data_IF_126032389629
#
_entry.id   IF_126032389629
#
_cell.length_a   1.000
_cell.length_b   1.000
_cell.length_c   1.000
_cell.angle_alpha   90.00
_cell.angle_beta   90.00
_cell.angle_gamma   90.00
#
_symmetry.space_group_name_H-M   'P 1'
#
loop_
_entity.id
_entity.type
_entity.pdbx_description
1 polymer ?
#
# COMPACT_ATOMS: atom_id res chain seq x y z
N UNK A 1 -12.62 -10.19 14.27
CA UNK A 1 -11.16 -9.74 14.45
C UNK A 1 -11.53 -8.84 13.14
N UNK A 2 -11.63 -7.51 13.42
CA UNK A 2 -11.73 -6.44 12.48
C UNK A 2 -9.90 -6.61 11.76
N UNK A 3 -10.04 -6.34 10.35
CA UNK A 3 -9.01 -6.37 9.51
C UNK A 3 -7.85 -5.31 10.15
N UNK A 4 -7.10 -5.08 10.63
CA UNK A 4 -6.25 -3.55 10.71
C UNK A 4 -6.07 -3.02 9.10
N UNK A 5 -6.65 -1.93 8.96
CA UNK A 5 -6.04 -1.18 7.79
C UNK A 5 -5.00 -1.17 7.94
N UNK A 6 -4.19 -1.78 6.79
CA UNK A 6 -3.13 -2.10 6.19
C UNK A 6 -2.54 -0.20 6.24
N UNK A 7 -1.07 -0.24 6.52
CA UNK A 7 -0.44 1.12 6.58
C UNK A 7 -0.57 1.76 4.98
N UNK A 8 -1.69 2.39 4.93
CA UNK A 8 -1.29 3.40 3.06
C UNK A 8 -0.54 4.00 3.36
N UNK A 9 0.67 3.76 3.06
CA UNK A 9 1.99 5.00 3.18
C UNK A 9 1.21 6.04 2.73
N UNK A 10 1.47 7.42 3.69
CA UNK A 10 1.51 8.47 3.78
C UNK A 10 1.46 8.84 2.29
N UNK A 11 -0.05 9.72 1.83
CA UNK A 11 0.51 10.36 0.48
C UNK A 11 1.67 11.65 0.13
N UNK A 12 2.20 11.95 -0.36
CA UNK A 12 3.47 13.14 -0.58
C UNK A 12 2.56 14.63 -0.46
N UNK A 13 3.07 15.56 0.05
CA UNK A 13 2.37 16.85 0.53
C UNK A 13 2.01 17.45 -1.05
N UNK A 14 3.64 17.33 -2.30
CA UNK A 14 3.39 17.52 -3.37
C UNK A 14 2.45 16.97 -4.28
N UNK A 15 1.58 15.91 -3.61
CA UNK A 15 0.55 15.27 -4.38
C UNK A 15 -0.79 15.97 -3.58
N UNK A 16 -0.26 15.86 -3.28
CA UNK A 16 -2.05 17.35 -2.57
C UNK A 16 -2.11 18.82 -3.17
N UNK A 17 -0.76 19.29 -3.28
CA UNK A 17 -0.65 20.62 -3.79
C UNK A 17 -0.78 20.24 -5.47
N UNK A 18 -0.56 18.91 -5.88
CA UNK A 18 -0.75 19.40 -7.62
C UNK A 18 -2.29 18.90 -7.47
N UNK A 19 -2.68 18.42 -6.72
CA UNK A 19 -4.13 17.72 -7.18
C UNK A 19 -5.18 19.07 -6.78
N UNK A 20 -4.88 20.38 -5.90
CA UNK A 20 -5.43 21.89 -5.95
C UNK A 20 -4.92 22.41 -6.75
N UNK A 21 -3.77 22.35 -7.41
CA UNK A 21 -3.74 22.85 -8.72
C UNK A 21 -4.08 22.74 -10.10
N UNK A 22 -4.34 21.07 -9.92
CA UNK A 22 -5.37 20.56 -11.41
C UNK A 22 -7.04 21.04 -11.04
N UNK A 23 -7.33 21.03 -9.79
CA UNK A 23 -9.19 21.30 -9.73
C UNK A 23 -9.02 22.55 -10.22
N UNK A 24 -8.03 23.60 -9.65
CA UNK A 24 -8.32 24.92 -10.07
C UNK A 24 -7.92 25.25 -11.88
N UNK A 25 -7.68 24.57 -12.37
CA UNK A 25 -7.05 24.56 -13.43
C UNK A 25 -8.23 24.17 -14.82
N UNK A 26 -8.73 22.67 -14.60
CA UNK A 26 -9.40 21.70 -14.89
C UNK A 26 -10.79 22.58 -14.66
N UNK A 27 -11.55 23.40 -13.82
CA UNK A 27 -12.69 23.90 -13.02
C UNK A 27 -12.81 25.54 -13.09
N UNK A 28 -13.16 26.05 -14.45
CA UNK A 28 -13.24 27.41 -14.58
C UNK A 28 -14.65 28.39 -14.05
N UNK A 29 -15.50 27.54 -14.00
CA UNK A 29 -16.77 27.67 -13.44
C UNK A 29 -16.75 27.11 -11.48
N UNK A 30 -17.17 27.93 -11.06
CA UNK A 30 -17.12 28.05 -9.77
C UNK A 30 -18.57 27.02 -9.02
N UNK A 31 -19.59 27.15 -9.78
CA UNK A 31 -20.82 25.60 -9.71
C UNK A 31 -19.94 24.68 -10.20
N UNK A 32 -19.51 24.06 -11.12
CA UNK A 32 -18.86 22.97 -11.24
C UNK A 32 -17.76 22.39 -10.93
N UNK A 33 -17.08 22.92 -10.21
CA UNK A 33 -15.85 22.78 -9.32
C UNK A 33 -16.89 22.21 -7.84
N UNK A 34 -18.02 22.92 -7.08
CA UNK A 34 -18.48 22.63 -6.30
C UNK A 34 -19.81 21.37 -6.57
N UNK A 35 -20.33 21.09 -7.88
CA UNK A 35 -20.89 19.97 -8.02
C UNK A 35 -19.92 18.97 -8.00
N UNK A 36 -18.86 19.41 -8.60
CA UNK A 36 -17.90 18.18 -8.02
C UNK A 36 -17.09 17.03 -7.18
N UNK A 37 -16.98 18.42 -5.94
CA UNK A 37 -16.96 18.53 -4.66
C UNK A 37 -18.02 17.37 -4.26
N UNK A 38 -18.89 18.18 -4.46
CA UNK A 38 -20.30 17.76 -3.40
C UNK A 38 -20.36 16.38 -3.96
N UNK A 39 -20.29 15.52 -5.50
CA UNK A 39 -20.35 14.34 -5.79
C UNK A 39 -19.10 13.21 -5.21
N UNK A 40 -18.00 13.88 -4.93
CA UNK A 40 -16.84 12.86 -4.21
C UNK A 40 -16.88 12.72 -2.72
N UNK A 41 -17.40 14.18 -2.26
CA UNK A 41 -17.91 14.28 -0.77
C UNK A 41 -19.10 13.44 -0.70
N UNK A 42 -20.10 13.13 -0.95
CA UNK A 42 -21.19 12.44 -0.80
C UNK A 42 -21.25 11.42 0.50
N UNK A 43 -20.41 10.99 0.61
CA UNK A 43 -20.39 9.99 1.75
C UNK A 43 -19.82 10.57 2.95
N UNK A 44 -18.91 11.79 2.84
CA UNK A 44 -18.71 12.72 4.19
C UNK A 44 -18.76 14.17 4.18
N UNK A 45 -20.57 14.02 4.83
CA UNK A 45 -21.26 15.10 4.94
C UNK A 45 -20.10 16.49 5.66
N UNK A 46 -19.50 16.09 6.54
CA UNK A 46 -18.81 16.67 7.61
C UNK A 46 -17.24 17.18 6.65
N UNK A 47 -16.98 16.99 5.48
CA UNK A 47 -15.68 17.44 4.31
C UNK A 47 -16.98 18.86 4.08
N UNK A 48 -18.14 18.35 3.89
CA UNK A 48 -19.14 19.99 3.17
C UNK A 48 -19.65 21.08 3.52
N UNK A 49 -19.56 20.35 4.97
CA UNK A 49 -20.35 21.09 5.84
C UNK A 49 -19.65 22.20 6.57
N UNK A 50 -18.08 22.16 6.67
CA UNK A 50 -16.93 23.29 6.58
C UNK A 50 -16.59 24.34 6.09
N UNK A 51 -16.77 23.54 4.38
CA UNK A 51 -16.00 24.00 3.08
C UNK A 51 -17.02 25.37 3.00
N UNK A 52 -16.19 26.53 2.66
CA UNK A 52 -17.20 28.02 2.05
C UNK A 52 -17.32 27.41 0.60
N UNK A 53 -18.24 27.52 0.43
CA UNK A 53 -18.43 27.44 -1.78
C UNK A 53 -19.08 28.93 -1.36
N UNK A 54 -19.37 30.14 -0.82
CA UNK A 54 -19.49 31.85 -1.16
C UNK A 54 -17.91 32.38 -1.33
N UNK A 55 -16.89 31.72 -1.30
CA UNK A 55 -15.72 32.45 -1.46
C UNK A 55 -14.90 32.10 -2.68
N UNK A 56 -13.69 32.46 -2.81
CA UNK A 56 -13.64 32.67 -4.21
C UNK A 56 -13.06 31.26 -4.87
N UNK A 57 -12.96 30.98 -6.05
CA UNK A 57 -12.66 29.39 -6.21
C UNK A 57 -11.56 28.41 -6.03
N UNK A 58 -10.08 29.21 -6.05
CA UNK A 58 -9.12 28.54 -6.19
C UNK A 58 -9.20 28.13 -4.36
N UNK A 59 -9.45 29.33 -3.50
CA UNK A 59 -9.58 29.23 -2.12
C UNK A 59 -10.39 27.82 -1.54
N UNK A 60 -11.93 27.60 -2.29
CA UNK A 60 -12.46 26.49 -1.93
C UNK A 60 -12.07 24.97 -2.55
N UNK A 61 -11.18 25.19 -3.24
CA UNK A 61 -10.22 23.80 -3.95
C UNK A 61 -9.17 23.60 -3.00
N UNK A 62 -8.20 24.50 -2.11
CA UNK A 62 -7.55 24.51 -1.73
C UNK A 62 -7.90 24.37 -0.32
N UNK A 63 -8.99 24.48 0.57
CA UNK A 63 -9.03 24.23 1.60
C UNK A 63 -9.53 22.74 1.45
N UNK A 64 -10.44 22.68 -0.22
CA UNK A 64 -10.96 21.24 0.28
C UNK A 64 -9.89 20.40 0.11
N UNK A 65 -8.46 20.45 -0.77
CA UNK A 65 -7.52 19.57 -0.29
C UNK A 65 -6.54 19.51 1.26
N UNK A 66 -6.63 20.82 1.33
CA UNK A 66 -5.76 21.13 2.74
C UNK A 66 -6.91 19.60 4.16
N UNK A 67 -7.60 19.90 3.66
CA UNK A 67 -8.79 19.30 4.69
C UNK A 67 -8.39 17.70 4.59
N UNK A 68 -8.39 16.73 3.09
CA UNK A 68 -8.38 16.00 2.92
C UNK A 68 -6.61 15.46 3.44
N UNK A 69 -5.60 16.42 3.00
CA UNK A 69 -4.20 16.23 3.83
C UNK A 69 -4.23 16.50 5.62
N UNK A 70 -4.87 17.41 6.09
CA UNK A 70 -4.89 16.84 7.75
C UNK A 70 -6.01 16.17 8.25
N UNK A 71 -6.90 15.12 7.45
CA UNK A 71 -7.03 13.92 7.96
C UNK A 71 -6.85 12.69 7.44
N UNK A 72 -5.92 13.02 6.35
CA UNK A 72 -5.22 11.59 5.70
C UNK A 72 -6.10 10.09 6.58
N UNK A 73 -5.90 10.20 7.60
CA UNK A 73 -5.96 8.61 8.60
C UNK A 73 -7.60 8.17 8.22
N UNK A 74 -8.48 9.44 7.83
CA UNK A 74 -9.66 8.96 7.68
C UNK A 74 -10.35 9.46 5.84
N UNK A 75 -9.35 10.10 5.37
CA UNK A 75 -9.62 10.36 4.08
C UNK A 75 -8.53 9.92 2.77
N UNK A 76 -7.85 9.24 3.17
CA UNK A 76 -6.64 8.78 2.67
C UNK A 76 -7.22 7.91 1.27
N UNK A 77 -8.15 6.72 1.07
CA UNK A 77 -8.59 5.70 0.57
C UNK A 77 -9.24 6.96 -0.69
N UNK A 78 -10.18 7.79 0.03
CA UNK A 78 -11.42 8.99 -1.18
C UNK A 78 -10.14 9.84 -1.88
N UNK A 79 -9.15 10.60 -1.17
CA UNK A 79 -7.68 11.14 -1.98
C UNK A 79 -7.20 10.64 -3.03
N UNK A 80 -6.93 9.38 -2.30
CA UNK A 80 -5.94 8.40 -3.60
C UNK A 80 -6.74 8.27 -4.73
N UNK A 81 -8.58 7.74 -4.54
CA UNK A 81 -9.36 8.05 -6.09
C UNK A 81 -9.51 9.14 -6.43
N UNK A 82 -9.78 9.95 -5.56
CA UNK A 82 -9.85 11.23 -6.30
C UNK A 82 -8.69 11.63 -7.18
N UNK A 83 -6.97 11.70 -6.74
CA UNK A 83 -6.06 11.78 -7.41
C UNK A 83 -6.19 11.22 -8.85
N UNK A 84 -6.49 9.81 -8.23
CA UNK A 84 -6.39 9.03 -9.49
C UNK A 84 -7.55 9.41 -10.67
N UNK A 85 -8.70 9.51 -10.61
CA UNK A 85 -9.64 10.02 -11.86
C UNK A 85 -9.01 11.20 -11.68
N UNK A 86 -8.98 12.35 -11.57
CA UNK A 86 -8.28 13.85 -11.85
C UNK A 86 -6.94 13.55 -12.92
N UNK A 87 -6.05 12.42 -12.06
CA UNK A 87 -4.95 12.00 -13.25
C UNK A 87 -5.42 11.73 -14.53
N UNK A 88 -6.60 10.79 -14.41
CA UNK A 88 -6.93 10.37 -15.71
C UNK A 88 -7.84 11.25 -16.99
N UNK A 89 -8.18 12.69 -16.20
CA UNK A 89 -8.47 13.73 -17.02
C UNK A 89 -7.81 14.29 -18.32
N UNK A 90 -8.68 13.97 -19.44
CA UNK A 90 -7.70 14.57 -20.87
C UNK A 90 -8.67 15.47 -21.55
N UNK A 91 -10.02 15.45 -21.35
CA UNK A 91 -10.53 16.26 -22.29
C UNK A 91 -11.19 17.21 -21.10
N UNK A 92 -11.57 18.56 -21.36
CA UNK A 92 -12.19 19.42 -20.42
C UNK A 92 -13.17 20.57 -21.28
N UNK A 93 -14.30 19.88 -21.73
CA UNK A 93 -15.08 20.47 -23.15
C UNK A 93 -15.71 21.74 -22.41
N UNK A 94 -15.67 22.33 -21.04
CA UNK A 94 -16.10 23.46 -20.42
C UNK A 94 -15.17 24.74 -20.79
N UNK A 95 -13.91 24.68 -20.79
CA UNK A 95 -12.55 25.13 -21.13
C UNK A 95 -12.72 25.45 -22.32
N UNK A 96 -13.45 24.74 -23.18
CA UNK A 96 -13.09 24.36 -24.55
C UNK A 96 -13.92 25.93 -25.36
N UNK A 97 -14.88 26.37 -24.19
CA UNK A 97 -15.61 27.47 -24.52
C UNK A 97 -15.54 28.80 -24.38
N UNK A 98 -14.34 28.99 -23.99
CA UNK A 98 -13.30 30.08 -23.77
C UNK A 98 -12.65 31.06 -24.74
N UNK A 99 -12.68 32.18 -24.27
CA UNK A 99 -11.85 32.92 -25.36
C UNK A 99 -10.79 32.58 -25.62
N UNK A 100 -9.79 32.66 -24.54
CA UNK A 100 -8.45 31.94 -23.98
C UNK A 100 -8.35 30.13 -23.97
N UNK A 101 -9.31 29.61 -24.95
CA UNK A 101 -9.41 28.06 -24.59
C UNK A 101 -8.63 27.49 -25.00
N UNK A 102 -7.53 27.49 -25.32
CA UNK A 102 -6.09 26.82 -26.10
C UNK A 102 -5.20 27.12 -24.54
N UNK A 103 -5.30 28.32 -23.95
CA UNK A 103 -4.17 28.01 -23.03
C UNK A 103 -4.57 27.31 -21.67
N UNK A 104 -5.76 27.54 -21.48
CA UNK A 104 -6.74 27.04 -20.47
C UNK A 104 -6.42 25.43 -20.42
N UNK A 105 -6.76 25.05 -21.76
CA UNK A 105 -6.51 23.71 -21.73
C UNK A 105 -4.99 23.21 -21.58
N UNK A 106 -3.97 23.85 -22.06
CA UNK A 106 -2.80 23.64 -21.58
C UNK A 106 -2.14 23.57 -20.35
N UNK A 107 -2.74 24.60 -19.97
CA UNK A 107 -2.23 24.62 -18.53
C UNK A 107 -3.04 23.55 -17.62
N UNK A 108 -4.02 23.32 -17.66
CA UNK A 108 -5.10 22.02 -17.37
C UNK A 108 -4.11 20.39 -17.25
N UNK A 109 -3.77 20.65 -18.99
CA UNK A 109 -3.49 19.15 -19.06
C UNK A 109 -1.66 19.12 -18.33
N UNK A 110 -0.96 20.14 -18.39
CA UNK A 110 0.10 20.42 -17.25
C UNK A 110 -0.08 20.15 -15.94
N UNK A 111 -1.28 20.52 -15.33
CA UNK A 111 -1.66 20.46 -14.04
C UNK A 111 -1.87 19.41 -13.70
N UNK A 112 -2.56 18.29 -15.01
CA UNK A 112 -2.97 16.76 -14.77
C UNK A 112 -1.64 16.28 -14.73
N UNK A 113 -0.89 16.37 -15.75
CA UNK A 113 0.84 15.69 -15.70
C UNK A 113 1.34 15.53 -14.33
N UNK A 114 1.52 16.82 -13.71
CA UNK A 114 2.14 16.75 -12.75
C UNK A 114 1.38 15.80 -11.46
N UNK A 115 -0.07 16.19 -11.84
CA UNK A 115 -0.15 15.20 -10.51
C UNK A 115 -0.60 13.68 -11.38
N UNK A 116 -0.32 13.04 -12.42
CA UNK A 116 -0.23 12.38 -12.50
C UNK A 116 1.52 11.56 -12.14
N UNK A 117 2.43 12.41 -12.88
CA UNK A 117 3.35 11.83 -12.15
C UNK A 117 3.71 11.57 -10.84
N UNK A 118 2.82 12.59 -9.79
CA UNK A 118 2.79 11.80 -8.72
C UNK A 118 2.30 11.49 -7.80
N UNK A 119 1.34 10.36 -8.70
CA UNK A 119 0.80 9.30 -8.51
C UNK A 119 1.12 8.29 -8.90
N UNK A 120 1.70 7.91 -10.11
CA UNK A 120 2.53 7.30 -10.59
C UNK A 120 3.84 6.75 -9.54
N UNK A 121 4.52 7.65 -9.16
CA UNK A 121 5.43 7.99 -8.09
C UNK A 121 4.96 6.85 -6.99
N UNK A 122 3.67 7.64 -6.31
CA UNK A 122 3.49 6.86 -5.22
C UNK A 122 2.82 5.52 -4.75
N UNK A 123 2.52 4.91 -6.54
CA UNK A 123 1.88 3.73 -6.67
C UNK A 123 3.25 2.65 -7.33
N UNK A 124 4.67 3.40 -7.75
CA UNK A 124 5.31 2.80 -7.55
C UNK A 124 6.12 2.57 -6.31
N UNK A 125 5.86 3.12 -5.38
CA UNK A 125 6.58 3.29 -3.85
C UNK A 125 5.70 2.24 -3.15
N UNK A 126 4.69 2.18 -3.27
CA UNK A 126 3.80 0.76 -2.51
C UNK A 126 3.98 -0.49 -3.48
N UNK A 127 4.31 -0.57 -4.76
CA UNK A 127 4.32 -1.72 -5.56
C UNK A 127 5.95 -2.01 -4.84
N UNK A 128 6.93 -1.56 -4.85
CA UNK A 128 8.50 -1.83 -4.72
C UNK A 128 8.21 -2.47 -2.67
N UNK A 129 7.40 -1.50 -2.24
CA UNK A 129 7.43 -1.78 -0.78
C UNK A 129 6.87 -3.14 -0.33
N UNK A 130 5.91 -3.44 -1.41
CA UNK A 130 4.91 -5.24 -0.93
C UNK A 130 6.00 -6.09 -1.91
N UNK A 131 6.40 -5.79 -2.37
CA UNK A 131 7.77 -6.93 -3.34
C UNK A 131 8.95 -6.87 -1.94
N UNK A 132 9.85 -5.81 -1.48
CA UNK A 132 10.61 -5.99 -0.13
C UNK A 132 9.88 -6.61 1.06
N UNK A 133 8.60 -6.38 1.11
CA UNK A 133 8.54 -7.15 1.92
C UNK A 133 7.95 -8.83 2.13
N UNK A 134 7.27 -9.15 0.67
CA UNK A 134 7.27 -10.47 0.19
C UNK A 134 8.76 -10.74 0.40
N UNK A 135 9.92 -10.50 0.01
CA UNK A 135 10.96 -11.05 -0.23
C UNK A 135 11.52 -11.61 1.50
N UNK A 136 11.26 -10.29 1.72
CA UNK A 136 11.81 -10.38 3.67
C UNK A 136 11.31 -11.74 4.51
N UNK A 137 9.76 -11.74 3.42
CA UNK A 137 9.21 -12.74 4.53
C UNK A 137 9.45 -14.30 3.88
N UNK A 138 9.41 -14.37 2.52
CA UNK A 138 10.39 -15.72 2.05
C UNK A 138 11.40 -16.26 3.20
N UNK A 139 12.52 -14.47 2.78
CA UNK A 139 14.10 -15.17 3.31
C UNK A 139 14.06 -15.61 4.80
N UNK A 140 13.05 -14.83 5.77
CA UNK A 140 12.42 -15.17 6.96
C UNK A 140 11.95 -16.70 7.24
N UNK A 141 11.09 -17.21 6.09
CA UNK A 141 11.08 -18.57 6.06
C UNK A 141 11.70 -19.55 5.69
N UNK A 142 12.36 -19.41 4.70
CA UNK A 142 13.42 -20.39 4.41
C UNK A 142 14.76 -20.49 5.50
N UNK A 143 15.04 -19.32 6.48
CA UNK A 143 16.04 -19.21 7.43
C UNK A 143 15.34 -19.96 8.73
N UNK A 144 14.14 -19.81 8.68
CA UNK A 144 13.47 -20.72 10.12
C UNK A 144 13.10 -22.48 9.65
N UNK A 145 13.20 -22.27 8.85
CA UNK A 145 13.18 -23.85 7.89
C UNK A 145 14.43 -24.39 8.32
N UNK A 146 15.35 -24.07 7.98
CA UNK A 146 17.16 -24.17 8.25
C UNK A 146 17.41 -24.28 8.92
N UNK A 147 16.70 -23.30 10.30
CA UNK A 147 17.30 -23.15 11.54
C UNK A 147 16.47 -24.44 12.61
N UNK A 148 15.21 -24.72 12.51
CA UNK A 148 14.24 -26.09 12.77
C UNK A 148 15.47 -27.40 12.20
N UNK A 149 15.13 -27.19 11.09
CA UNK A 149 16.31 -28.33 10.75
C UNK A 149 17.59 -28.68 11.26
N UNK A 150 18.36 -27.92 11.15
CA UNK A 150 19.80 -27.81 12.11
C UNK A 150 19.31 -28.26 13.40
N UNK A 151 18.72 -27.48 14.09
CA UNK A 151 18.02 -28.05 15.75
C UNK A 151 17.58 -29.52 15.75
N UNK A 152 16.80 -29.65 15.19
CA UNK A 152 16.47 -31.41 14.49
C UNK A 152 17.22 -32.52 14.47
N UNK A 153 18.51 -32.00 13.77
CA UNK A 153 19.69 -32.48 13.81
C UNK A 153 20.37 -32.46 14.80
N UNK A 154 20.75 -31.66 15.62
CA UNK A 154 21.42 -31.19 16.47
C UNK A 154 20.82 -32.20 17.87
N UNK A 155 19.94 -32.17 17.91
CA UNK A 155 19.24 -33.27 18.78
C UNK A 155 19.09 -34.45 18.21
N UNK A 156 18.79 -35.07 17.59
CA UNK A 156 19.13 -36.28 17.09
C UNK A 156 20.09 -36.87 17.37
N UNK A 157 21.73 -36.28 17.09
CA UNK A 157 22.89 -36.27 17.02
C UNK A 157 23.21 -36.41 18.48
N UNK A 158 22.45 -35.60 19.79
CA UNK A 158 22.91 -35.90 21.00
C UNK A 158 21.96 -37.12 21.25
N UNK A 159 20.76 -37.55 20.87
CA UNK A 159 20.44 -38.84 21.59
C UNK A 159 21.16 -40.23 20.55
N UNK A 160 21.91 -39.84 19.81
CA UNK A 160 22.56 -41.02 19.07
C UNK A 160 23.52 -41.43 20.13
N UNK A 161 24.56 -39.68 20.25
CA UNK A 161 25.91 -40.44 21.23
C UNK A 161 25.42 -40.57 23.03
N UNK A 162 23.93 -40.29 23.48
CA UNK A 162 23.02 -40.90 24.76
C UNK A 162 23.10 -42.11 24.48
N UNK A 163 22.61 -42.76 23.62
CA UNK A 163 22.12 -44.22 23.37
C UNK A 163 23.43 -44.86 23.27
N UNK A 164 24.77 -44.58 22.41
CA UNK A 164 26.15 -44.92 22.48
C UNK A 164 26.66 -45.01 23.60
N UNK A 165 26.73 -44.19 24.54
CA UNK A 165 26.92 -43.82 25.91
C UNK A 165 26.21 -44.94 26.90
N UNK A 166 25.17 -45.39 26.72
CA UNK A 166 24.28 -46.74 27.81
C UNK A 166 24.81 -47.81 27.90
N UNK A 167 25.40 -48.38 28.98
CA UNK A 167 25.94 -49.18 29.28
C UNK A 167 25.16 -50.82 29.38
N UNK A 168 23.94 -50.15 29.40
CA UNK A 168 22.80 -51.44 29.04
C UNK A 168 22.47 -51.72 27.85
N UNK A 169 23.19 -52.35 27.04
CA UNK A 169 23.21 -53.04 25.64
C UNK A 169 21.58 -52.93 25.32
N UNK A 170 20.81 -54.51 26.18
CA UNK A 170 19.60 -54.20 25.78
C UNK A 170 18.26 -53.51 25.82
N UNK A 171 18.26 -52.26 27.02
CA UNK A 171 17.92 -51.10 27.34
C UNK A 171 18.32 -50.47 25.59
N UNK A 172 19.84 -49.71 25.30
CA UNK A 172 20.29 -49.33 24.33
C UNK A 172 19.39 -49.60 23.09
N UNK A 173 19.01 -50.98 22.79
CA UNK A 173 18.69 -51.81 21.59
C UNK A 173 17.18 -51.61 21.41
N UNK A 174 16.51 -51.31 22.87
CA UNK A 174 14.88 -50.89 22.86
C UNK A 174 14.67 -49.72 22.49
N UNK A 175 15.40 -48.82 23.07
CA UNK A 175 15.66 -46.79 22.57
C UNK A 175 16.09 -46.86 21.15
N UNK A 176 16.89 -47.75 20.48
CA UNK A 176 16.89 -47.58 19.36
C UNK A 176 15.98 -47.62 18.22
N UNK A 177 15.18 -48.10 18.59
CA UNK A 177 14.03 -48.80 17.51
C UNK A 177 13.48 -47.59 17.39
N UNK A 178 12.66 -46.71 18.08
CA UNK A 178 12.24 -45.78 18.05
C UNK A 178 12.85 -44.33 17.42
N UNK A 179 14.75 -44.63 17.94
CA UNK A 179 15.54 -43.68 17.09
C UNK A 179 14.92 -43.67 15.34
N UNK A 180 15.66 -44.85 15.16
CA UNK A 180 15.22 -45.28 13.81
C UNK A 180 14.09 -44.73 13.14
N UNK A 181 12.93 -45.09 13.67
CA UNK A 181 11.52 -44.74 13.05
C UNK A 181 11.43 -43.25 12.92
N UNK A 182 12.48 -42.20 13.63
CA UNK A 182 12.25 -40.64 13.35
C UNK A 182 13.61 -40.20 12.38
N UNK A 183 14.47 -40.85 12.07
CA UNK A 183 15.16 -40.35 10.55
C UNK A 183 14.24 -40.26 9.71
N UNK A 184 13.66 -41.08 9.26
CA UNK A 184 12.94 -40.26 7.69
C UNK A 184 12.13 -39.27 7.91
N UNK A 185 11.65 -38.87 9.33
CA UNK A 185 10.91 -37.12 9.74
C UNK A 185 11.88 -36.16 9.20
N UNK A 186 13.24 -36.64 8.82
CA UNK A 186 14.04 -35.29 9.16
C UNK A 186 14.20 -35.06 7.56
N UNK A 187 14.06 -35.69 6.40
CA UNK A 187 14.25 -34.93 4.92
C UNK A 187 13.45 -34.14 5.10
N UNK A 188 14.29 -33.11 4.40
CA UNK A 188 13.79 -31.43 4.05
C UNK A 188 13.00 -31.83 2.86
N UNK A 189 11.37 -31.65 2.97
CA UNK A 189 10.36 -31.49 2.70
C UNK A 189 10.48 -30.63 0.72
N UNK A 190 11.35 -31.07 -0.19
CA UNK A 190 12.19 -30.47 -1.10
C UNK A 190 12.61 -31.18 -2.41
N UNK A 191 13.40 -32.88 -1.44
CA UNK A 191 13.62 -33.50 -2.17
C UNK A 191 12.97 -34.85 -2.57
N UNK A 192 11.99 -34.67 -2.42
CA UNK A 192 11.54 -36.70 -3.29
C UNK A 192 12.85 -36.95 -4.54
N UNK A 193 12.66 -38.15 -4.56
CA UNK A 193 13.71 -38.88 -5.48
C UNK A 193 12.76 -38.89 -7.03
#
# INVERSE_FOLDING_TARGET
MAAEPMPTKPISPAAYGALGSALKHIFWYKGDLEGFIRRWAKGYPELLAALDFSGYKWQTAEEFVDRLHGNERRYGDLSINLMVEVSEMTSFPKLKRHEDADTLITEALEAVAALKACVDRHRGLIADEARFTSDLAEHRAATETRRSFAQRLSELKDEFLRLEAEPNRQKAGREFEPFLNQLPSLTPLGETP
#
